data_IF_527429587938
#
_entry.id   IF_527429587938
#
_cell.length_a   1.000
_cell.length_b   1.000
_cell.length_c   1.000
_cell.angle_alpha   90.00
_cell.angle_beta   90.00
_cell.angle_gamma   90.00
#
_symmetry.space_group_name_H-M   'P 1'
#
loop_
_entity.id
_entity.type
_entity.pdbx_description
1 polymer ?
#
# COMPACT_ATOMS: atom_id res chain seq x y z
N UNK A 1 -28.66 19.80 -9.65
CA UNK A 1 -28.51 18.30 -10.82
C UNK A 1 -27.56 18.29 -10.92
N UNK A 2 -26.05 18.24 -10.19
CA UNK A 2 -24.92 17.87 -11.21
C UNK A 2 -24.66 16.99 -11.90
N UNK A 3 -24.59 18.16 -13.05
CA UNK A 3 -24.85 16.95 -14.60
C UNK A 3 -23.44 15.71 -14.56
N UNK A 4 -23.24 14.33 -14.67
CA UNK A 4 -22.34 13.39 -14.75
C UNK A 4 -21.61 13.66 -15.89
N UNK A 5 -20.31 14.47 -15.19
CA UNK A 5 -19.01 14.69 -16.22
C UNK A 5 -18.65 13.53 -17.04
N UNK A 6 -18.86 13.50 -18.22
CA UNK A 6 -18.42 11.90 -18.71
C UNK A 6 -17.07 11.52 -18.26
N UNK A 7 -17.00 10.32 -17.56
CA UNK A 7 -15.71 10.02 -16.83
C UNK A 7 -14.52 10.05 -18.09
N UNK A 8 -14.87 9.59 -19.74
CA UNK A 8 -14.15 10.20 -20.40
C UNK A 8 -13.13 11.33 -20.71
N UNK A 9 -14.07 12.51 -20.32
CA UNK A 9 -13.20 13.69 -20.10
C UNK A 9 -12.40 13.93 -18.35
N UNK A 10 -12.70 13.26 -17.46
CA UNK A 10 -12.28 13.11 -16.28
C UNK A 10 -10.94 12.37 -16.12
N UNK A 11 -10.23 11.32 -17.10
CA UNK A 11 -9.83 10.36 -17.47
C UNK A 11 -8.76 10.62 -18.51
N UNK A 12 -8.78 11.57 -19.47
CA UNK A 12 -8.21 11.82 -20.46
C UNK A 12 -6.60 12.16 -21.04
N UNK A 13 -6.52 12.77 -19.57
CA UNK A 13 -5.12 13.37 -19.15
C UNK A 13 -4.17 12.39 -18.10
N UNK A 14 -4.94 11.38 -17.73
CA UNK A 14 -4.19 10.53 -17.26
C UNK A 14 -4.19 8.65 -17.83
N UNK A 15 -5.28 8.43 -17.82
CA UNK A 15 -5.23 7.05 -18.23
C UNK A 15 -4.41 6.46 -19.54
N UNK A 16 -4.06 5.23 -18.90
CA UNK A 16 -3.56 4.54 -19.71
C UNK A 16 -3.26 4.22 -21.36
N UNK A 17 -2.68 4.31 -21.97
CA UNK A 17 -3.03 4.28 -23.24
C UNK A 17 -3.28 3.05 -24.25
N UNK A 18 -2.86 1.76 -22.69
CA UNK A 18 -3.19 0.33 -22.79
C UNK A 18 -4.08 -0.43 -21.93
N UNK A 19 -4.90 0.46 -21.31
CA UNK A 19 -6.20 0.95 -19.99
C UNK A 19 -6.93 0.21 -20.84
N UNK A 20 -7.84 -0.57 -20.35
CA UNK A 20 -9.11 -0.93 -20.73
C UNK A 20 -9.93 0.28 -21.35
N UNK A 21 -11.59 -0.12 -21.66
CA UNK A 21 -11.89 0.73 -22.42
C UNK A 21 -13.15 1.59 -21.12
N UNK A 22 -12.96 2.45 -21.43
CA UNK A 22 -13.51 3.87 -20.02
C UNK A 22 -15.02 3.29 -19.84
N UNK A 23 -15.52 2.90 -20.84
CA UNK A 23 -17.12 2.33 -20.50
C UNK A 23 -16.88 1.03 -19.59
N UNK A 24 -16.41 0.51 -19.67
CA UNK A 24 -15.81 -1.40 -18.60
C UNK A 24 -15.54 -0.47 -17.57
N UNK A 25 -14.43 1.01 -17.45
CA UNK A 25 -14.32 1.64 -16.09
C UNK A 25 -15.26 1.88 -15.03
N UNK A 26 -16.12 2.47 -16.02
CA UNK A 26 -17.12 3.39 -15.57
C UNK A 26 -18.24 2.30 -14.61
N UNK A 27 -18.62 1.24 -15.21
CA UNK A 27 -19.28 0.07 -14.39
C UNK A 27 -18.50 -0.18 -13.01
N UNK A 28 -17.75 -0.30 -13.23
CA UNK A 28 -16.60 -0.46 -11.85
C UNK A 28 -15.97 0.36 -10.89
N UNK A 29 -15.91 1.68 -11.43
CA UNK A 29 -16.26 2.98 -10.59
C UNK A 29 -17.48 3.16 -9.96
N UNK A 30 -18.87 3.07 -10.52
CA UNK A 30 -20.15 3.19 -9.90
C UNK A 30 -19.92 2.17 -9.22
N UNK A 31 -19.83 0.76 -9.71
CA UNK A 31 -20.20 -0.43 -8.29
C UNK A 31 -19.65 -0.02 -7.20
N UNK A 32 -18.38 0.31 -7.04
CA UNK A 32 -17.45 -0.04 -5.71
C UNK A 32 -16.90 1.66 -5.42
N UNK A 33 -18.11 2.64 -5.54
CA UNK A 33 -17.25 4.08 -5.22
C UNK A 33 -17.93 4.52 -4.10
N UNK A 34 -18.61 3.63 -2.98
CA UNK A 34 -18.82 3.74 -1.70
C UNK A 34 -17.87 2.75 -0.91
N UNK A 35 -17.22 2.17 -1.68
CA UNK A 35 -16.66 0.75 -0.96
C UNK A 35 -14.75 1.25 -0.96
N UNK A 36 -14.31 0.29 0.36
CA UNK A 36 -12.98 0.45 0.54
C UNK A 36 -12.40 -0.81 -0.42
N UNK A 37 -11.47 -0.28 -1.11
CA UNK A 37 -10.94 -1.53 -2.15
C UNK A 37 -9.42 -1.47 -1.35
N UNK A 38 -9.19 -2.77 -0.53
CA UNK A 38 -7.79 -3.42 -0.12
C UNK A 38 -7.17 -4.07 -1.17
N UNK A 39 -5.93 -3.47 -1.33
CA UNK A 39 -4.90 -3.37 -2.24
C UNK A 39 -3.85 -3.84 -1.57
N UNK A 40 -3.00 -5.43 -1.63
CA UNK A 40 -1.96 -5.69 -0.79
C UNK A 40 -0.82 -5.56 -2.38
N UNK A 41 0.35 -5.08 -1.96
CA UNK A 41 1.36 -5.07 -2.76
C UNK A 41 2.32 -5.67 -1.87
N UNK A 42 3.46 -6.61 -2.31
CA UNK A 42 4.27 -7.54 -1.59
C UNK A 42 5.45 -6.61 -1.81
N UNK A 43 6.55 -7.25 -0.99
CA UNK A 43 7.34 -6.15 -0.47
C UNK A 43 8.51 -6.32 -1.56
N UNK A 44 8.85 -7.27 -2.25
CA UNK A 44 9.50 -7.15 -3.28
C UNK A 44 9.46 -6.41 -4.87
N UNK A 45 7.67 -6.14 -4.75
CA UNK A 45 7.32 -5.29 -5.81
C UNK A 45 8.04 -4.09 -5.45
N UNK A 46 7.73 -3.23 -4.31
CA UNK A 46 8.18 -2.28 -3.88
C UNK A 46 9.63 -2.14 -3.52
N UNK A 47 10.65 -3.15 -3.74
CA UNK A 47 11.69 -2.64 -3.74
C UNK A 47 12.68 -2.38 -4.97
N UNK A 48 11.60 -2.20 -6.22
CA UNK A 48 12.14 -2.25 -7.44
C UNK A 48 11.91 -0.55 -7.96
N UNK A 49 12.59 0.73 -7.76
CA UNK A 49 12.04 1.75 -7.86
C UNK A 49 11.30 1.90 -9.15
N UNK A 50 10.96 1.31 -10.15
CA UNK A 50 10.16 1.92 -11.56
C UNK A 50 9.14 0.82 -11.09
N UNK A 51 8.60 -0.32 -10.24
CA UNK A 51 7.56 -1.24 -9.71
C UNK A 51 6.70 -0.45 -8.57
N UNK A 52 7.90 0.21 -7.79
CA UNK A 52 7.55 0.72 -6.79
C UNK A 52 6.84 2.31 -7.25
N UNK A 53 7.09 2.67 -8.54
CA UNK A 53 6.64 4.46 -8.87
C UNK A 53 5.31 3.77 -9.97
N UNK A 54 5.39 2.98 -10.78
CA UNK A 54 3.80 2.69 -11.01
C UNK A 54 2.82 2.23 -10.19
N UNK A 55 3.20 1.31 -9.07
CA UNK A 55 2.05 1.09 -8.39
C UNK A 55 1.62 2.29 -7.32
N UNK A 56 2.65 3.17 -7.65
CA UNK A 56 2.63 4.74 -6.83
C UNK A 56 0.91 4.92 -8.21
N UNK A 57 1.45 5.25 -9.17
CA UNK A 57 0.86 5.46 -10.20
C UNK A 57 -0.52 5.15 -10.27
N UNK A 58 -0.72 4.09 -10.17
CA UNK A 58 -1.49 3.17 -10.36
C UNK A 58 -2.75 3.38 -9.24
N UNK A 59 -2.59 3.54 -7.28
CA UNK A 59 -2.89 4.07 -7.03
C UNK A 59 -3.62 5.36 -6.78
N UNK A 60 -2.74 6.36 -7.30
CA UNK A 60 -3.23 7.96 -7.66
C UNK A 60 -4.20 7.71 -8.62
N UNK A 61 -4.23 6.88 -9.75
CA UNK A 61 -5.22 6.62 -10.75
C UNK A 61 -6.75 6.08 -10.09
N UNK A 62 -6.83 5.17 -9.07
CA UNK A 62 -7.93 4.89 -8.98
C UNK A 62 -8.26 5.83 -7.86
N UNK A 63 -7.97 6.68 -6.61
CA UNK A 63 -7.69 8.06 -6.31
C UNK A 63 -8.78 9.24 -7.05
N UNK A 64 -8.36 9.31 -8.38
CA UNK A 64 -8.91 10.44 -9.29
C UNK A 64 -9.92 9.85 -9.64
N UNK A 65 -10.55 8.73 -9.74
CA UNK A 65 -11.78 7.76 -10.29
C UNK A 65 -12.42 8.01 -9.22
N UNK A 66 -12.57 8.82 -7.99
CA UNK A 66 -12.83 8.28 -6.88
C UNK A 66 -13.30 7.20 -6.04
N UNK A 67 -12.06 6.13 -6.38
CA UNK A 67 -12.33 5.30 -5.08
C UNK A 67 -11.55 5.22 -4.37
N UNK A 68 -11.69 4.77 -2.97
CA UNK A 68 -11.39 4.65 -1.66
C UNK A 68 -10.31 3.15 -1.39
N UNK A 69 -9.21 3.48 -2.11
CA UNK A 69 -7.80 2.86 -1.94
C UNK A 69 -7.53 2.22 -0.50
N UNK A 70 -7.23 1.28 0.01
CA UNK A 70 -6.64 0.77 0.92
C UNK A 70 -5.28 0.15 1.11
N UNK A 71 -4.30 0.50 0.67
CA UNK A 71 -2.83 -0.23 0.65
C UNK A 71 -2.30 -0.86 1.82
N UNK A 72 -1.87 -2.16 1.92
CA UNK A 72 -1.53 -3.31 2.55
C UNK A 72 -0.30 -3.71 1.92
N UNK A 73 0.37 -3.30 2.42
CA UNK A 73 1.94 -3.83 2.17
C UNK A 73 2.87 -4.67 2.78
N UNK A 74 3.45 -5.54 2.57
CA UNK A 74 4.58 -6.05 2.73
C UNK A 74 5.96 -5.62 2.79
N UNK A 75 7.03 -5.56 4.02
CA UNK A 75 8.21 -5.24 4.27
C UNK A 75 9.30 -6.13 4.65
N UNK A 76 9.31 -7.64 4.34
CA UNK A 76 9.94 -8.54 4.87
C UNK A 76 11.59 -8.70 4.33
N UNK A 77 11.48 -8.32 3.31
CA UNK A 77 13.28 -7.97 2.23
C UNK A 77 13.70 -6.87 3.05
N UNK A 78 13.42 -5.37 3.02
CA UNK A 78 13.51 -3.99 3.60
C UNK A 78 14.29 -4.85 5.15
N UNK A 79 12.82 -5.37 6.10
CA UNK A 79 13.38 -5.83 7.12
C UNK A 79 14.48 -7.09 6.94
N UNK A 80 14.65 -8.39 5.98
CA UNK A 80 16.03 -8.64 5.58
C UNK A 80 17.32 -8.10 6.05
N UNK A 81 17.22 -7.51 5.02
CA UNK A 81 18.34 -5.83 4.78
C UNK A 81 18.75 -5.34 5.58
N UNK A 82 17.78 -4.44 6.92
CA UNK A 82 18.56 -3.77 7.98
C UNK A 82 18.82 -5.17 8.97
N UNK A 83 18.42 -6.10 9.42
CA UNK A 83 18.91 -7.00 10.08
C UNK A 83 20.12 -7.79 9.49
N UNK A 84 20.78 -7.67 8.65
CA UNK A 84 22.29 -8.11 7.97
C UNK A 84 22.83 -6.85 7.68
N UNK A 85 22.01 -5.54 7.79
CA UNK A 85 23.08 -4.15 8.01
C UNK A 85 23.50 -4.64 9.75
N UNK A 86 22.84 -4.68 10.80
CA UNK A 86 22.61 -4.74 12.30
C UNK A 86 23.72 -5.79 12.40
N UNK A 87 23.93 -7.02 11.45
CA UNK A 87 24.94 -8.22 12.00
C UNK A 87 23.74 -8.97 12.72
N UNK A 88 21.97 -8.80 13.07
CA UNK A 88 21.18 -9.55 13.70
C UNK A 88 20.61 -10.74 12.52
N UNK A 89 21.30 -11.86 13.64
CA UNK A 89 20.45 -13.13 13.01
C UNK A 89 19.37 -13.61 13.14
N UNK A 90 18.19 -13.95 12.45
CA UNK A 90 16.96 -14.27 12.41
C UNK A 90 16.92 -15.81 11.97
N UNK A 91 15.91 -16.15 12.73
CA UNK A 91 15.05 -18.09 12.49
C UNK A 91 13.73 -17.92 11.98
N UNK A 92 13.35 -18.75 11.09
CA UNK A 92 12.09 -18.96 10.79
C UNK A 92 11.59 -20.01 11.03
N UNK A 93 10.63 -20.23 11.52
CA UNK A 93 9.70 -21.58 12.02
C UNK A 93 8.37 -21.32 11.03
N UNK A 94 8.25 -22.16 10.59
CA UNK A 94 7.07 -22.44 9.76
C UNK A 94 6.62 -21.19 8.34
N UNK A 95 7.57 -20.81 8.57
CA UNK A 95 7.93 -20.13 7.32
C UNK A 95 7.18 -18.41 8.38
N UNK A 96 7.33 -18.87 9.38
CA UNK A 96 7.34 -17.27 10.35
C UNK A 96 8.39 -16.54 11.25
N UNK A 97 9.16 -15.69 10.89
CA UNK A 97 9.77 -14.80 11.69
C UNK A 97 10.01 -15.45 13.20
N UNK A 98 11.27 -15.78 13.98
CA UNK A 98 11.13 -15.80 15.67
C UNK A 98 11.21 -14.48 15.59
N UNK A 99 10.79 -13.90 16.25
CA UNK A 99 10.63 -12.44 16.58
C UNK A 99 10.83 -11.83 17.85
N UNK A 100 12.40 -11.10 18.44
CA UNK A 100 12.55 -11.62 19.53
C UNK A 100 12.40 -10.20 20.28
N UNK A 101 12.41 -8.91 21.06
CA UNK A 101 12.56 -7.74 21.67
C UNK A 101 13.50 -6.76 21.23
N UNK A 102 14.32 -7.41 20.46
CA UNK A 102 15.74 -6.73 19.65
C UNK A 102 15.18 -6.29 18.05
N UNK A 103 14.50 -7.31 17.78
CA UNK A 103 13.68 -7.66 16.44
C UNK A 103 12.69 -6.98 16.33
N UNK A 104 12.03 -6.90 17.13
CA UNK A 104 10.49 -6.12 16.44
C UNK A 104 10.90 -4.55 16.77
N UNK A 105 11.79 -4.24 17.98
CA UNK A 105 11.98 -2.58 17.41
C UNK A 105 12.48 -2.09 15.69
N UNK A 106 13.25 -3.11 15.26
CA UNK A 106 13.86 -2.92 13.97
C UNK A 106 12.77 -2.69 12.87
N UNK A 107 11.77 -3.93 13.24
CA UNK A 107 10.11 -3.91 12.29
C UNK A 107 9.99 -2.96 12.33
N UNK A 108 9.65 -2.41 13.39
CA UNK A 108 8.44 -1.30 13.78
C UNK A 108 9.49 -0.58 12.94
N UNK A 109 10.57 0.05 13.12
CA UNK A 109 11.10 1.02 12.33
C UNK A 109 11.06 0.94 11.03
N UNK A 110 11.17 -0.56 10.72
CA UNK A 110 11.48 -0.35 8.94
C UNK A 110 10.02 -0.09 8.55
N UNK A 111 8.73 -0.74 9.24
CA UNK A 111 7.98 -0.55 8.99
C UNK A 111 7.14 0.62 8.84
N UNK A 112 7.07 1.39 9.42
CA UNK A 112 6.82 2.83 10.12
C UNK A 112 7.45 3.39 8.93
N UNK A 113 8.57 3.85 8.54
CA UNK A 113 9.35 4.30 8.11
C UNK A 113 8.73 4.27 6.08
N UNK A 114 8.54 2.83 6.01
CA UNK A 114 8.18 2.13 4.74
C UNK A 114 6.77 3.18 4.17
N UNK A 115 6.23 2.75 5.48
CA UNK A 115 4.56 3.41 5.35
C UNK A 115 4.41 5.13 4.78
N UNK A 116 5.37 5.20 5.73
CA UNK A 116 5.31 6.99 5.49
C UNK A 116 6.46 7.31 4.33
N UNK A 117 7.10 6.71 3.12
CA UNK A 117 7.73 6.30 2.00
C UNK A 117 6.56 6.75 0.95
N UNK A 118 5.81 5.57 1.45
CA UNK A 118 4.45 5.17 0.13
C UNK A 118 3.63 6.16 0.35
N UNK A 119 2.83 6.85 1.82
CA UNK A 119 2.45 7.80 1.99
C UNK A 119 3.09 9.33 0.53
N UNK A 120 3.74 9.18 1.46
CA UNK A 120 4.77 10.76 0.79
C UNK A 120 4.58 10.94 -0.44
N UNK A 121 5.12 9.47 -1.25
CA UNK A 121 4.87 8.92 -3.11
C UNK A 121 3.26 9.61 -3.51
N UNK A 122 2.59 8.78 -2.36
CA UNK A 122 1.21 9.19 -3.10
C UNK A 122 0.68 10.49 -3.09
N UNK A 123 0.89 11.32 -2.10
CA UNK A 123 0.95 12.93 -1.86
C UNK A 123 1.32 13.21 -2.75
N UNK A 124 2.62 12.86 -3.50
CA UNK A 124 3.17 13.74 -4.73
C UNK A 124 2.46 13.50 -5.94
N UNK A 125 1.82 12.81 -5.56
CA UNK A 125 0.92 12.30 -7.02
C UNK A 125 -0.28 13.00 -6.97
N UNK A 126 -0.68 14.20 -6.19
CA UNK A 126 -1.87 14.85 -6.08
C UNK A 126 -2.85 13.74 -4.96
N UNK A 127 -2.31 12.82 -4.44
CA UNK A 127 -3.27 11.82 -3.34
C UNK A 127 -3.17 12.30 -2.39
N UNK A 128 -4.08 12.69 -1.21
CA UNK A 128 -4.17 12.60 0.19
C UNK A 128 -3.76 11.24 0.57
N UNK A 129 -2.86 11.47 1.41
CA UNK A 129 -2.93 9.69 1.74
C UNK A 129 -2.31 9.62 3.29
N UNK A 130 -3.18 8.95 3.77
CA UNK A 130 -2.75 8.80 5.47
C UNK A 130 -2.07 7.64 5.98
N UNK A 131 -0.72 7.46 6.37
CA UNK A 131 -0.04 6.59 6.63
C UNK A 131 -0.61 5.93 8.01
N UNK A 132 -1.09 4.61 8.28
CA UNK A 132 -1.67 4.03 9.80
C UNK A 132 -1.09 2.60 9.64
N UNK A 133 -0.29 2.83 11.16
CA UNK A 133 0.61 2.03 12.04
C UNK A 133 -0.43 1.68 13.05
N UNK A 134 0.12 0.42 13.82
CA UNK A 134 -0.41 -0.29 15.45
C UNK A 134 -0.06 1.02 16.23
N UNK A 135 1.29 1.53 16.07
CA UNK A 135 1.80 2.62 16.96
C UNK A 135 1.11 4.16 16.89
N UNK A 136 1.00 4.43 15.96
CA UNK A 136 0.32 5.70 15.52
C UNK A 136 -1.21 5.98 15.57
N UNK A 137 -2.22 5.06 15.41
CA UNK A 137 -3.60 4.40 15.87
C UNK A 137 -3.84 3.78 16.47
N UNK A 138 -4.47 3.68 17.75
CA UNK A 138 -4.80 2.33 18.64
C UNK A 138 -6.37 1.81 17.93
N UNK A 139 -6.32 1.84 16.19
CA UNK A 139 -7.26 1.61 15.77
C UNK A 139 -7.31 0.20 15.68
N UNK A 140 -6.05 -0.59 15.94
CA UNK A 140 -5.93 -2.03 15.53
C UNK A 140 -5.43 -2.80 16.57
N UNK A 141 -6.08 -3.71 17.25
CA UNK A 141 -6.25 -4.38 18.06
C UNK A 141 -5.30 -6.11 17.59
N UNK A 142 -4.43 -5.94 18.54
CA UNK A 142 -3.77 -7.86 18.02
C UNK A 142 -3.24 -8.57 19.21
N UNK A 143 -4.20 -9.75 18.99
CA UNK A 143 -3.94 -10.53 20.15
C UNK A 143 -2.33 -11.72 19.95
N UNK A 144 -1.74 -11.66 21.16
CA UNK A 144 -1.02 -13.01 20.99
C UNK A 144 -1.44 -14.11 20.26
N UNK A 145 -0.75 -15.21 18.74
CA UNK A 145 -1.54 -16.16 18.88
C UNK A 145 -0.84 -17.43 20.06
N UNK A 146 -1.29 -17.78 20.49
CA UNK A 146 -0.86 -19.36 21.03
C UNK A 146 -0.14 -20.19 20.20
N UNK A 147 0.88 -20.72 20.17
CA UNK A 147 1.79 -22.00 19.71
C UNK A 147 0.41 -23.17 20.53
N UNK A 148 -0.40 -23.69 19.51
CA UNK A 148 -0.48 -25.03 19.59
C UNK A 148 0.88 -25.92 19.13
#
# INVERSE_FOLDING_TARGET
>A
MQTAENLDNKIKGFWPKDGPPTQEVEKYVKKYSREKIVIKCGGRVLLDPNLFNNFIEDIAILKKLGLTPLVVHGGGSRIKKKLDELNIETKFIMGLRVTDEKIIKVVEDVMTKFNKEIAIALEKKICKAKSISIKENISIHVHQKNQE
#
